data_IF_340993863367
#
_entry.id   IF_340993863367
#
_cell.length_a   1.000
_cell.length_b   1.000
_cell.length_c   1.000
_cell.angle_alpha   90.00
_cell.angle_beta   90.00
_cell.angle_gamma   90.00
#
_symmetry.space_group_name_H-M   'P 1'
#
loop_
_entity.id
_entity.type
_entity.pdbx_description
1 polymer ?
#
# COMPACT_ATOMS: atom_id res chain seq x y z
N UNK A 1 60.88 -47.52 11.06
CA UNK A 1 61.02 -49.17 10.42
C UNK A 1 60.23 -48.90 9.38
N UNK A 2 60.84 -48.18 8.09
CA UNK A 2 60.50 -49.57 7.12
C UNK A 2 59.24 -49.40 5.99
N UNK A 3 59.59 -49.11 5.30
CA UNK A 3 59.90 -49.23 3.56
C UNK A 3 58.99 -50.50 2.91
N UNK A 4 58.20 -49.80 1.52
CA UNK A 4 58.61 -49.90 0.49
C UNK A 4 57.43 -49.75 -0.88
N UNK A 5 57.24 -49.00 -1.43
CA UNK A 5 57.82 -48.80 -2.68
C UNK A 5 56.87 -49.59 -3.60
N UNK A 6 56.18 -49.02 -4.95
CA UNK A 6 56.07 -48.28 -6.52
C UNK A 6 56.87 -50.26 -6.88
N UNK A 7 55.86 -50.15 -8.32
CA UNK A 7 56.67 -49.39 -9.75
C UNK A 7 55.32 -49.41 -10.83
N UNK A 8 54.66 -48.62 -11.28
CA UNK A 8 55.49 -47.88 -12.61
C UNK A 8 55.32 -48.79 -13.72
N UNK A 9 54.46 -48.42 -14.97
CA UNK A 9 54.52 -48.96 -16.40
C UNK A 9 53.93 -48.78 -17.31
N UNK A 10 53.49 -47.46 -17.54
CA UNK A 10 53.78 -47.14 -19.40
C UNK A 10 53.28 -47.84 -20.38
N UNK A 11 53.09 -47.11 -21.01
CA UNK A 11 53.13 -47.27 -22.75
C UNK A 11 51.77 -46.92 -23.20
N UNK A 12 51.64 -46.34 -24.35
CA UNK A 12 51.90 -45.66 -25.34
C UNK A 12 50.95 -45.53 -26.72
N UNK A 13 50.60 -44.40 -27.35
CA UNK A 13 49.47 -43.80 -28.05
C UNK A 13 49.44 -44.42 -29.53
N UNK A 14 48.03 -44.12 -29.69
CA UNK A 14 47.87 -44.06 -31.31
C UNK A 14 46.57 -43.20 -31.49
N UNK A 15 46.98 -41.83 -32.22
CA UNK A 15 46.34 -41.34 -33.01
C UNK A 15 45.39 -41.47 -33.79
N UNK A 16 44.01 -41.26 -33.81
CA UNK A 16 43.19 -41.13 -34.67
C UNK A 16 42.37 -40.24 -34.87
N UNK A 17 42.18 -38.97 -35.79
CA UNK A 17 41.50 -38.19 -36.22
C UNK A 17 40.17 -38.88 -36.33
N UNK A 18 38.76 -38.31 -36.49
CA UNK A 18 37.61 -38.01 -36.79
C UNK A 18 36.52 -37.09 -36.58
N UNK A 19 36.22 -36.13 -37.45
CA UNK A 19 36.00 -35.17 -37.16
C UNK A 19 33.82 -35.76 -37.43
N UNK A 20 33.11 -34.89 -35.81
CA UNK A 20 31.87 -35.40 -36.12
C UNK A 20 31.00 -34.47 -35.55
N UNK A 21 29.83 -33.67 -36.19
CA UNK A 21 28.72 -32.63 -35.48
C UNK A 21 28.83 -32.45 -34.10
N UNK A 22 28.28 -31.50 -33.79
CA UNK A 22 27.42 -30.87 -32.98
C UNK A 22 26.35 -31.86 -32.79
N UNK A 23 25.54 -32.47 -31.88
CA UNK A 23 24.56 -33.13 -31.74
C UNK A 23 23.14 -32.08 -30.80
N UNK A 24 22.46 -31.48 -31.67
CA UNK A 24 21.47 -31.04 -31.16
C UNK A 24 20.67 -31.43 -29.76
N UNK A 25 20.14 -30.90 -28.79
CA UNK A 25 19.54 -31.44 -27.83
C UNK A 25 18.46 -32.25 -27.95
N UNK A 26 18.31 -33.72 -28.23
CA UNK A 26 16.77 -33.82 -27.99
C UNK A 26 15.97 -33.73 -26.94
N UNK A 27 14.70 -33.11 -27.32
CA UNK A 27 13.49 -32.70 -26.38
C UNK A 27 12.78 -34.17 -26.32
N UNK A 28 12.77 -34.67 -25.23
CA UNK A 28 11.79 -36.29 -25.11
C UNK A 28 10.23 -35.28 -24.61
N UNK A 29 9.23 -35.47 -25.41
CA UNK A 29 8.22 -35.40 -24.79
C UNK A 29 7.66 -36.63 -24.52
N UNK A 30 6.78 -36.22 -23.17
CA UNK A 30 6.69 -37.61 -22.25
C UNK A 30 4.90 -37.40 -22.58
N UNK A 31 4.31 -37.37 -23.95
CA UNK A 31 3.30 -37.65 -23.71
C UNK A 31 2.37 -38.80 -23.19
N UNK A 32 1.70 -37.93 -22.37
CA UNK A 32 1.00 -39.06 -20.84
C UNK A 32 -0.98 -39.00 -21.54
N UNK A 33 -1.24 -40.05 -21.63
CA UNK A 33 -2.17 -40.14 -22.95
C UNK A 33 -3.05 -40.64 -21.29
N UNK A 34 -4.13 -39.33 -21.41
CA UNK A 34 -5.12 -40.18 -19.92
C UNK A 34 -6.34 -40.15 -20.66
N UNK A 35 -6.84 -41.56 -20.94
CA UNK A 35 -8.06 -42.40 -21.51
C UNK A 35 -9.36 -41.30 -20.79
N UNK A 36 -10.04 -40.19 -21.66
CA UNK A 36 -11.45 -40.16 -20.77
C UNK A 36 -12.62 -41.09 -21.75
N UNK A 37 -13.26 -41.73 -21.27
CA UNK A 37 -14.05 -42.34 -21.84
C UNK A 37 -15.49 -41.37 -21.94
N UNK A 38 -15.82 -40.83 -22.91
CA UNK A 38 -16.48 -39.88 -23.11
C UNK A 38 -17.55 -40.80 -24.06
N UNK A 39 -18.99 -40.98 -23.86
CA UNK A 39 -19.70 -41.56 -24.53
C UNK A 39 -20.15 -40.11 -25.85
N UNK A 40 -19.70 -40.26 -26.93
CA UNK A 40 -20.21 -39.52 -27.81
C UNK A 40 -21.60 -39.64 -28.55
N UNK A 41 -22.86 -39.31 -28.08
CA UNK A 41 -23.92 -39.48 -29.20
C UNK A 41 -23.63 -39.03 -30.46
N UNK A 42 -23.81 -39.89 -31.56
CA UNK A 42 -23.61 -39.11 -32.67
C UNK A 42 -24.92 -39.05 -33.66
N UNK A 43 -25.22 -38.31 -33.54
CA UNK A 43 -26.55 -36.84 -34.28
C UNK A 43 -26.44 -37.06 -35.73
N UNK A 44 -26.68 -38.68 -36.70
CA UNK A 44 -26.84 -38.20 -38.28
C UNK A 44 -27.81 -36.96 -38.85
N UNK A 45 -26.52 -35.52 -39.26
CA UNK A 45 -27.11 -34.74 -40.21
C UNK A 45 -27.03 -35.51 -40.96
N UNK A 46 -28.27 -34.98 -41.93
CA UNK A 46 -28.39 -35.57 -43.27
C UNK A 46 -27.85 -34.10 -43.81
N UNK A 47 -27.13 -33.78 -44.87
CA UNK A 47 -26.58 -32.77 -45.58
C UNK A 47 -27.93 -32.26 -46.95
N UNK A 48 -28.59 -31.42 -46.29
CA UNK A 48 -29.55 -30.76 -47.44
C UNK A 48 -28.12 -29.73 -48.94
N UNK A 49 -29.00 -29.76 -49.64
CA UNK A 49 -27.87 -28.97 -50.93
C UNK A 49 -27.58 -27.51 -50.55
N UNK A 50 -26.25 -27.54 -50.82
CA UNK A 50 -25.58 -25.83 -50.25
C UNK A 50 -26.47 -24.90 -51.35
N UNK A 51 -26.76 -24.00 -50.98
CA UNK A 51 -27.17 -22.94 -51.06
C UNK A 51 -25.73 -21.89 -51.31
N UNK A 52 -25.68 -21.59 -52.58
CA UNK A 52 -24.19 -20.53 -52.35
C UNK A 52 -24.57 -19.29 -50.91
N UNK A 53 -23.18 -19.30 -50.45
CA UNK A 53 -22.84 -18.55 -49.26
C UNK A 53 -22.43 -17.10 -49.39
N UNK A 54 -23.83 -15.91 -49.08
CA UNK A 54 -23.33 -14.32 -49.14
C UNK A 54 -21.91 -14.47 -48.26
N UNK A 55 -20.64 -13.75 -49.05
CA UNK A 55 -19.75 -13.62 -48.58
C UNK A 55 -19.85 -12.04 -47.41
N UNK A 56 -19.65 -13.22 -46.34
CA UNK A 56 -20.49 -12.06 -44.94
C UNK A 56 -18.81 -10.91 -44.76
N UNK A 57 -18.32 -9.94 -44.84
CA UNK A 57 -17.13 -8.85 -45.15
C UNK A 57 -16.79 -9.07 -43.28
N UNK A 58 -15.60 -9.54 -42.84
CA UNK A 58 -15.41 -9.41 -41.75
C UNK A 58 -16.03 -7.95 -40.54
N UNK A 59 -16.59 -8.45 -40.03
CA UNK A 59 -16.83 -7.28 -39.03
C UNK A 59 -15.77 -6.23 -38.70
N UNK A 60 -15.69 -5.26 -38.94
CA UNK A 60 -14.75 -4.48 -38.26
C UNK A 60 -14.84 -4.03 -36.82
N UNK A 61 -13.65 -4.74 -36.13
CA UNK A 61 -13.56 -4.55 -34.31
C UNK A 61 -14.47 -3.39 -33.62
N UNK A 62 -15.38 -3.11 -33.18
CA UNK A 62 -15.91 -1.66 -32.45
C UNK A 62 -14.70 -0.85 -31.78
N UNK A 63 -14.07 0.08 -31.80
CA UNK A 63 -13.09 0.42 -31.30
C UNK A 63 -13.16 0.07 -29.88
N UNK A 64 -12.50 -0.15 -29.25
CA UNK A 64 -12.21 -0.13 -27.61
C UNK A 64 -12.41 1.45 -27.48
N UNK A 65 -13.44 1.30 -26.25
CA UNK A 65 -13.30 2.68 -25.21
C UNK A 65 -12.30 3.26 -25.06
N UNK A 66 -11.73 4.61 -25.54
CA UNK A 66 -10.67 5.38 -25.06
C UNK A 66 -10.32 5.01 -23.33
N UNK A 67 -9.48 4.40 -23.36
CA UNK A 67 -8.27 4.71 -22.10
C UNK A 67 -8.64 6.20 -21.15
N UNK A 68 -9.15 5.80 -20.02
CA UNK A 68 -9.23 7.40 -19.01
C UNK A 68 -8.11 8.24 -19.79
N UNK A 69 -7.99 9.08 -19.79
CA UNK A 69 -6.64 9.90 -20.30
C UNK A 69 -6.47 10.44 -18.70
N UNK A 70 -4.88 10.66 -18.43
CA UNK A 70 -4.11 10.77 -17.41
C UNK A 70 -4.24 12.58 -17.29
N UNK A 71 -5.03 13.00 -16.13
CA UNK A 71 -5.58 14.14 -15.99
C UNK A 71 -4.38 15.17 -16.47
N UNK A 72 -4.32 16.17 -17.02
CA UNK A 72 -3.12 17.42 -17.43
C UNK A 72 -2.26 17.74 -16.35
N UNK A 73 -1.56 18.80 -16.24
CA UNK A 73 -1.00 19.51 -15.00
C UNK A 73 -2.42 20.46 -14.78
N UNK A 74 -2.93 20.34 -13.69
CA UNK A 74 -3.37 21.49 -12.54
C UNK A 74 -4.75 20.90 -13.07
N UNK A 75 -5.21 19.65 -13.63
CA UNK A 75 -6.78 19.76 -13.87
C UNK A 75 -7.36 19.22 -12.40
N UNK A 76 -5.97 18.72 -11.62
CA UNK A 76 -7.14 18.07 -10.76
C UNK A 76 -7.33 19.28 -9.61
N UNK A 77 -6.52 20.16 -9.36
CA UNK A 77 -6.82 21.56 -8.18
C UNK A 77 -7.90 22.16 -8.87
N UNK A 78 -8.09 22.22 -10.20
CA UNK A 78 -9.10 22.84 -10.90
C UNK A 78 -10.46 22.04 -10.76
N UNK A 79 -10.11 21.20 -10.98
CA UNK A 79 -11.83 20.13 -10.63
C UNK A 79 -12.08 20.17 -9.08
N UNK A 80 -11.02 20.01 -8.50
CA UNK A 80 -11.11 20.48 -6.77
C UNK A 80 -11.78 21.67 -6.37
N UNK A 81 -11.17 22.55 -6.60
CA UNK A 81 -12.06 23.84 -6.44
C UNK A 81 -13.14 24.11 -6.98
N UNK A 82 -13.59 24.07 -8.42
CA UNK A 82 -14.66 23.82 -8.91
C UNK A 82 -15.78 23.17 -8.15
N UNK A 83 -15.48 22.17 -7.41
CA UNK A 83 -16.41 21.01 -6.88
C UNK A 83 -16.50 22.30 -5.64
N UNK A 84 -15.50 22.55 -4.71
CA UNK A 84 -15.64 23.02 -3.39
C UNK A 84 -15.33 22.37 -2.45
N UNK A 85 -14.94 20.72 -2.78
CA UNK A 85 -14.66 19.88 -1.71
C UNK A 85 -13.50 19.04 -2.23
N UNK A 86 -12.44 18.24 -1.50
CA UNK A 86 -11.76 17.38 -1.44
C UNK A 86 -12.46 16.20 -1.52
N UNK A 87 -12.23 14.93 -2.84
CA UNK A 87 -12.98 13.42 -2.41
C UNK A 87 -11.90 12.88 -2.29
N UNK A 88 -11.56 12.18 -0.70
CA UNK A 88 -10.66 11.23 -0.11
C UNK A 88 -11.29 9.88 -0.05
N UNK A 89 -10.50 9.16 -0.91
CA UNK A 89 -10.52 7.73 -0.88
C UNK A 89 -10.11 6.90 0.78
N UNK A 90 -10.58 6.71 1.46
CA UNK A 90 -10.08 6.71 3.02
C UNK A 90 -10.50 4.77 3.75
N UNK A 91 -9.60 4.75 4.47
CA UNK A 91 -10.35 3.08 5.00
C UNK A 91 -11.43 3.34 6.05
N UNK A 92 -12.58 2.79 6.60
CA UNK A 92 -13.40 2.94 7.87
C UNK A 92 -13.51 2.03 8.83
N UNK A 93 -12.59 1.21 8.76
CA UNK A 93 -12.36 -0.09 9.55
C UNK A 93 -11.09 -0.31 10.30
N UNK A 94 -10.29 0.68 10.08
CA UNK A 94 -8.87 0.59 10.94
C UNK A 94 -8.88 1.70 11.93
N UNK A 95 -9.43 1.44 13.59
CA UNK A 95 -9.38 2.66 14.33
C UNK A 95 -7.91 3.08 14.80
N UNK A 96 -7.95 4.42 14.98
CA UNK A 96 -6.58 5.42 14.63
C UNK A 96 -5.98 5.49 13.13
N UNK A 97 -6.64 4.92 12.29
CA UNK A 97 -5.89 4.89 10.92
C UNK A 97 -7.05 6.25 9.99
N UNK A 98 -7.92 4.88 9.62
CA UNK A 98 -8.91 5.49 9.33
C UNK A 98 -10.41 4.89 9.77
N UNK A 99 -11.79 5.26 10.48
CA UNK A 99 -12.05 4.48 10.89
C UNK A 99 -13.51 5.82 11.16
N UNK A 100 -14.95 4.98 11.32
CA UNK A 100 -16.47 5.94 11.81
C UNK A 100 -16.16 5.83 12.96
N UNK A 101 -15.79 7.17 14.15
CA UNK A 101 -16.16 7.05 15.28
C UNK A 101 -17.92 6.88 15.70
N UNK A 102 -18.45 7.34 16.81
CA UNK A 102 -19.61 6.61 17.63
C UNK A 102 -20.40 7.67 17.37
N UNK A 103 -20.43 8.84 16.96
CA UNK A 103 -20.79 9.90 16.26
C UNK A 103 -21.29 9.99 14.70
N UNK A 104 -20.40 8.70 14.20
CA UNK A 104 -20.64 8.69 12.22
C UNK A 104 -19.25 9.17 11.66
N UNK A 105 -18.62 10.34 12.70
CA UNK A 105 -17.46 10.50 11.32
C UNK A 105 -16.59 10.28 11.49
N UNK A 106 -15.63 10.41 10.14
CA UNK A 106 -14.08 9.45 9.92
C UNK A 106 -13.42 10.23 10.77
N UNK A 107 -12.11 9.34 11.41
CA UNK A 107 -11.41 9.73 12.14
C UNK A 107 -10.43 8.29 11.81
N UNK A 108 -9.06 9.30 12.70
CA UNK A 108 -7.82 8.49 12.15
C UNK A 108 -6.49 9.47 11.53
N UNK A 109 -5.37 8.67 11.82
CA UNK A 109 -4.30 9.72 11.17
C UNK A 109 -4.41 9.16 9.79
N UNK A 110 -4.88 8.46 8.76
CA UNK A 110 -5.16 9.10 7.27
C UNK A 110 -5.74 9.56 6.93
N UNK A 111 -7.44 9.59 7.91
CA UNK A 111 -8.12 10.65 7.62
C UNK A 111 -7.58 12.32 8.41
N UNK A 112 -6.40 12.65 8.94
CA UNK A 112 -6.18 13.67 8.87
C UNK A 112 -5.62 14.38 8.04
N UNK A 113 -4.39 13.51 7.29
CA UNK A 113 -4.06 13.65 6.52
C UNK A 113 -4.95 14.47 5.20
N UNK A 114 -5.86 13.81 5.14
CA UNK A 114 -7.28 14.46 4.14
C UNK A 114 -7.57 15.36 4.51
N UNK A 115 -8.22 15.74 5.95
CA UNK A 115 -8.15 17.24 6.44
C UNK A 115 -7.09 18.10 6.11
N UNK A 116 -5.51 17.85 6.31
CA UNK A 116 -4.52 19.02 5.75
C UNK A 116 -4.25 19.36 4.68
N UNK A 117 -4.71 18.64 3.38
CA UNK A 117 -5.11 18.89 2.32
C UNK A 117 -6.45 19.40 1.68
N UNK A 118 -7.68 19.50 2.81
CA UNK A 118 -8.44 20.11 3.07
C UNK A 118 -8.21 21.82 3.51
N UNK A 119 -7.55 22.06 4.42
CA UNK A 119 -6.80 22.84 5.01
C UNK A 119 -6.26 23.35 3.87
N UNK A 120 -5.03 22.84 2.91
CA UNK A 120 -4.24 23.42 2.10
C UNK A 120 -4.75 24.21 1.14
N UNK A 121 -6.26 23.97 0.58
CA UNK A 121 -6.84 24.30 -0.67
C UNK A 121 -7.91 25.41 -0.31
N UNK A 122 -8.50 24.74 1.20
CA UNK A 122 -9.88 25.86 1.10
C UNK A 122 -9.68 26.26 2.80
N UNK A 123 -8.44 26.62 3.25
CA UNK A 123 -8.39 27.23 4.64
C UNK A 123 -9.54 26.25 5.19
N UNK A 124 -9.93 25.13 5.14
CA UNK A 124 -11.15 24.80 5.91
C UNK A 124 -11.31 23.01 6.10
N UNK A 125 -10.84 22.56 7.21
CA UNK A 125 -10.55 20.91 7.19
C UNK A 125 -12.06 20.45 7.02
N UNK A 126 -13.20 20.93 6.88
CA UNK A 126 -14.45 20.37 6.61
C UNK A 126 -14.70 20.30 5.12
N UNK A 127 -14.01 20.67 4.21
CA UNK A 127 -14.45 20.81 2.68
C UNK A 127 -13.53 19.52 1.87
N UNK A 128 -14.22 18.48 2.54
CA UNK A 128 -14.23 16.96 2.03
C UNK A 128 -15.46 15.88 2.43
N UNK A 129 -15.17 14.97 0.81
CA UNK A 129 -16.11 14.37 0.80
C UNK A 129 -15.27 12.68 1.42
N UNK A 130 -15.56 12.27 2.12
CA UNK A 130 -15.19 10.47 2.39
C UNK A 130 -15.61 9.70 1.58
N UNK A 131 -14.61 8.96 0.81
CA UNK A 131 -15.40 7.78 0.28
C UNK A 131 -14.88 6.45 0.79
N UNK A 132 -14.88 5.68 1.33
CA UNK A 132 -14.53 4.38 2.11
C UNK A 132 -14.66 3.23 0.85
N UNK A 133 -13.11 2.80 1.09
CA UNK A 133 -12.86 1.90 0.01
C UNK A 133 -12.22 0.49 0.13
N UNK A 134 -12.54 -0.43 -0.38
CA UNK A 134 -11.69 -1.63 0.31
C UNK A 134 -10.85 -1.84 -0.45
N UNK A 135 -9.85 -2.63 -0.07
CA UNK A 135 -8.14 -3.24 -0.51
C UNK A 135 -8.25 -3.22 -2.11
N UNK A 136 -9.36 -4.05 -2.28
CA UNK A 136 -9.36 -4.08 -4.20
C UNK A 136 -10.10 -2.99 -4.99
N UNK A 137 -10.92 -2.67 -4.30
CA UNK A 137 -11.79 -1.07 -5.21
C UNK A 137 -10.94 0.74 -4.91
N UNK A 138 -9.60 0.50 -3.86
CA UNK A 138 -8.81 1.50 -4.12
C UNK A 138 -8.14 2.37 -4.98
N UNK A 139 -7.20 1.22 -5.54
CA UNK A 139 -6.71 1.37 -7.16
C UNK A 139 -8.19 1.60 -8.36
N UNK A 140 -8.82 0.88 -8.92
CA UNK A 140 -10.06 1.42 -9.53
C UNK A 140 -10.50 2.80 -9.45
N UNK A 141 -11.12 3.10 -8.01
CA UNK A 141 -11.69 4.26 -7.55
C UNK A 141 -10.41 5.78 -7.90
N UNK A 142 -9.81 5.67 -7.84
CA UNK A 142 -8.14 6.22 -7.85
C UNK A 142 -8.12 6.14 -9.48
N UNK A 143 -7.80 5.74 -10.65
CA UNK A 143 -7.90 5.38 -12.03
C UNK A 143 -8.95 6.11 -12.38
N UNK A 144 -10.11 5.82 -12.00
CA UNK A 144 -11.47 6.48 -12.56
C UNK A 144 -11.67 8.00 -12.38
N UNK A 145 -11.24 8.63 -11.00
CA UNK A 145 -11.25 10.01 -10.75
C UNK A 145 -12.87 9.94 -9.63
N UNK A 146 -13.12 8.82 -9.33
CA UNK A 146 -13.84 8.68 -8.35
C UNK A 146 -13.59 9.02 -6.84
N UNK A 147 -12.37 8.68 -6.77
CA UNK A 147 -11.82 10.20 -5.47
C UNK A 147 -10.65 11.21 -6.40
N UNK A 148 -9.83 11.67 -5.96
CA UNK A 148 -9.08 12.77 -5.44
C UNK A 148 -7.45 12.68 -5.62
N UNK A 149 -7.50 11.74 -4.16
CA UNK A 149 -6.45 11.08 -4.11
C UNK A 149 -6.86 10.04 -2.65
N UNK A 150 -5.84 9.37 -2.58
CA UNK A 150 -6.08 7.73 -1.74
C UNK A 150 -5.24 8.21 -0.59
N UNK A 151 -5.70 8.15 0.59
CA UNK A 151 -4.65 7.91 1.79
C UNK A 151 -5.48 7.19 2.88
N UNK A 152 -5.08 5.85 2.88
CA UNK A 152 -6.05 4.67 2.79
C UNK A 152 -4.66 3.32 3.44
N UNK A 153 -3.91 3.58 4.37
CA UNK A 153 -2.88 3.28 4.97
C UNK A 153 -2.44 1.74 3.70
N UNK A 154 -1.83 2.53 2.68
CA UNK A 154 -1.20 1.83 1.33
C UNK A 154 0.01 1.41 1.40
N UNK A 155 0.66 0.66 1.36
CA UNK A 155 1.89 0.35 1.04
C UNK A 155 2.68 0.78 -0.01
N UNK A 156 3.30 1.07 -0.36
CA UNK A 156 4.10 1.72 -1.66
C UNK A 156 5.08 0.54 -2.11
N UNK A 157 4.49 -0.22 -3.21
CA UNK A 157 5.68 -1.34 -4.14
C UNK A 157 5.71 -0.09 -5.35
N UNK A 158 6.85 -1.24 -5.78
CA UNK A 158 6.81 -0.99 -7.56
C UNK A 158 5.83 -1.30 -8.18
N UNK A 159 5.09 -2.33 -7.79
CA UNK A 159 3.91 -2.81 -8.94
C UNK A 159 3.17 -1.64 -8.42
N UNK A 160 2.45 -1.09 -7.12
CA UNK A 160 1.67 -0.51 -7.23
C UNK A 160 1.75 1.04 -8.42
N UNK A 161 2.80 1.32 -7.94
CA UNK A 161 3.31 2.88 -8.09
C UNK A 161 3.56 3.01 -10.08
N UNK A 162 3.84 1.55 -10.43
CA UNK A 162 3.99 1.74 -11.87
C UNK A 162 2.72 1.08 -12.82
N UNK A 163 2.20 0.21 -12.35
CA UNK A 163 0.75 -0.89 -12.86
C UNK A 163 -0.53 -0.13 -12.54
N UNK A 164 -0.90 0.28 -11.38
CA UNK A 164 -2.02 1.07 -11.26
C UNK A 164 -2.60 2.18 -11.17
N UNK A 165 -1.72 2.93 -12.23
CA UNK A 165 -2.06 4.05 -13.08
C UNK A 165 -1.87 5.42 -11.72
N UNK A 166 -1.30 5.41 -10.96
CA UNK A 166 -1.19 6.63 -9.30
C UNK A 166 0.44 6.39 -9.28
N UNK A 167 0.99 7.50 -8.38
CA UNK A 167 1.99 8.02 -7.74
C UNK A 167 2.13 7.90 -6.33
N UNK A 168 3.08 7.36 -5.32
CA UNK A 168 2.91 7.54 -4.21
C UNK A 168 3.75 8.87 -4.20
N UNK A 169 3.70 9.81 -3.03
CA UNK A 169 3.96 11.02 -2.90
C UNK A 169 4.65 10.86 -1.86
N UNK A 170 4.89 10.56 -0.83
CA UNK A 170 5.47 10.11 0.18
C UNK A 170 5.39 9.08 1.30
N UNK A 171 5.94 8.70 2.25
CA UNK A 171 5.73 7.63 3.42
C UNK A 171 5.39 8.63 4.40
N UNK A 172 4.02 8.53 5.01
CA UNK A 172 3.60 8.97 6.39
C UNK A 172 3.63 7.68 7.04
N UNK A 173 4.25 6.61 7.24
CA UNK A 173 3.64 5.90 8.35
C UNK A 173 4.67 4.52 7.79
N UNK A 174 5.76 4.31 8.39
CA UNK A 174 6.59 2.80 8.34
C UNK A 174 6.27 1.70 8.90
N UNK A 175 5.86 0.98 8.37
CA UNK A 175 5.17 -0.23 8.99
C UNK A 175 5.77 -1.75 8.64
N UNK A 176 5.80 -2.57 8.76
CA UNK A 176 5.84 -4.17 8.76
C UNK A 176 4.88 -4.94 9.03
N UNK A 177 4.59 -6.30 8.35
CA UNK A 177 3.83 -7.26 8.49
C UNK A 177 3.94 -7.63 9.41
N UNK A 178 2.60 -8.07 10.08
CA UNK A 178 2.53 -9.25 11.40
C UNK A 178 2.21 -9.91 11.62
N UNK A 179 1.78 -11.11 12.66
CA UNK A 179 0.94 -12.11 13.27
C UNK A 179 0.51 -12.06 14.56
N UNK A 180 -0.85 -11.96 14.72
CA UNK A 180 -1.72 -12.63 15.47
C UNK A 180 -1.95 -13.41 15.84
N UNK A 181 -2.00 -14.11 16.88
CA UNK A 181 -2.34 -15.60 17.04
C UNK A 181 -3.14 -15.49 18.49
N UNK A 182 -4.04 -16.47 18.97
CA UNK A 182 -4.54 -16.73 20.68
C UNK A 182 -3.29 -17.08 21.61
N UNK A 183 -3.38 -16.53 23.13
CA UNK A 183 -2.16 -17.08 24.16
C UNK A 183 -1.87 -18.45 24.10
N UNK A 184 -3.62 -18.89 24.03
CA UNK A 184 -3.45 -20.33 24.10
C UNK A 184 -2.97 -21.33 23.25
N UNK A 185 -2.76 -20.71 21.64
CA UNK A 185 -2.01 -21.64 21.17
C UNK A 185 -0.36 -21.69 21.10
N UNK A 186 0.01 -20.63 22.43
CA UNK A 186 1.23 -20.85 22.53
C UNK A 186 2.66 -20.73 21.39
N UNK A 187 2.18 -20.46 20.40
CA UNK A 187 2.83 -19.89 19.25
C UNK A 187 3.84 -18.85 19.48
N UNK A 188 5.10 -18.80 18.97
CA UNK A 188 6.23 -17.87 19.29
C UNK A 188 6.56 -17.81 17.85
N UNK A 189 6.73 -18.82 16.84
CA UNK A 189 7.23 -17.82 15.90
C UNK A 189 6.12 -18.63 14.38
N UNK A 190 7.10 -18.08 13.20
CA UNK A 190 6.06 -18.49 12.01
C UNK A 190 5.69 -19.92 12.14
N UNK A 191 6.81 -20.78 11.99
CA UNK A 191 6.74 -22.34 12.68
C UNK A 191 5.74 -22.76 13.03
N UNK A 192 5.41 -22.46 14.52
CA UNK A 192 4.43 -22.96 15.26
C UNK A 192 3.17 -22.68 14.77
N UNK A 193 2.94 -22.36 13.42
CA UNK A 193 1.34 -22.29 12.68
C UNK A 193 1.38 -23.21 11.68
N UNK A 194 2.02 -23.96 11.22
CA UNK A 194 1.91 -25.57 10.91
C UNK A 194 0.87 -26.30 10.48
N UNK A 195 0.23 -26.28 9.27
CA UNK A 195 -0.85 -26.63 9.34
C UNK A 195 -2.48 -25.74 9.56
N UNK A 196 -2.08 -24.91 10.88
CA UNK A 196 -3.26 -24.18 11.06
C UNK A 196 -4.02 -22.85 9.50
N UNK A 197 -4.96 -22.46 9.99
CA UNK A 197 -5.77 -21.82 9.49
C UNK A 197 -5.04 -20.09 9.63
N UNK A 198 -4.83 -19.31 8.76
CA UNK A 198 -4.43 -17.88 8.50
C UNK A 198 -5.54 -16.99 8.21
N UNK A 199 -6.34 -16.01 8.80
CA UNK A 199 -6.98 -15.07 8.42
C UNK A 199 -6.37 -14.14 7.82
N UNK A 200 -6.51 -13.31 6.18
CA UNK A 200 -5.84 -12.60 5.66
C UNK A 200 -7.31 -11.87 5.05
N UNK A 201 -6.98 -10.32 4.48
CA UNK A 201 -7.44 -9.90 3.55
C UNK A 201 -6.79 -10.07 2.38
N UNK A 202 -8.27 -9.72 1.32
CA UNK A 202 -7.95 -9.91 0.19
C UNK A 202 -7.07 -8.31 -0.43
N UNK A 203 -6.77 -8.82 -1.76
CA UNK A 203 -5.91 -7.25 -2.41
C UNK A 203 -5.05 -6.36 -1.77
N UNK A 204 -4.55 -6.91 -0.70
CA UNK A 204 -3.39 -6.89 -0.39
C UNK A 204 -2.11 -7.38 -0.08
N UNK A 205 -1.00 -6.41 0.15
CA UNK A 205 0.54 -6.51 -0.04
C UNK A 205 0.43 -7.79 1.19
N UNK A 206 -0.01 -7.73 2.21
CA UNK A 206 -0.42 -8.84 3.49
C UNK A 206 -0.93 -10.39 2.98
N UNK A 207 -1.59 -10.32 1.93
CA UNK A 207 -2.14 -11.41 1.76
C UNK A 207 -0.68 -12.30 0.71
N UNK A 208 -0.29 -11.61 -0.12
CA UNK A 208 1.42 -11.92 -0.80
C UNK A 208 2.45 -12.35 0.16
N UNK A 209 2.41 -11.32 0.93
CA UNK A 209 3.73 -11.42 1.58
C UNK A 209 3.18 -13.09 2.42
N UNK A 210 2.56 -13.17 3.07
CA UNK A 210 2.02 -14.40 3.91
C UNK A 210 2.40 -15.54 2.81
N UNK A 211 1.86 -16.13 1.75
CA UNK A 211 2.24 -16.98 0.71
C UNK A 211 3.81 -17.24 0.55
N UNK A 212 4.38 -15.98 0.07
CA UNK A 212 5.81 -15.83 0.09
C UNK A 212 6.47 -16.03 1.29
N UNK A 213 6.41 -15.82 2.75
CA UNK A 213 7.10 -16.20 3.94
C UNK A 213 6.97 -17.86 4.10
N UNK A 214 5.43 -18.08 3.98
CA UNK A 214 5.11 -19.55 4.33
C UNK A 214 5.75 -20.35 3.55
N UNK A 215 6.12 -19.99 2.38
CA UNK A 215 6.84 -21.16 1.14
C UNK A 215 8.15 -20.42 1.28
N UNK A 216 8.70 -20.11 1.62
CA UNK A 216 10.16 -19.73 1.89
C UNK A 216 10.47 -20.67 2.80
N UNK A 217 9.56 -20.63 4.15
CA UNK A 217 10.05 -21.23 5.61
C UNK A 217 9.38 -22.85 5.17
N UNK A 218 9.05 -23.01 4.09
CA UNK A 218 8.10 -24.67 3.63
C UNK A 218 6.80 -24.83 4.77
N UNK A 219 6.49 -23.71 5.33
CA UNK A 219 5.09 -24.18 6.21
C UNK A 219 4.37 -24.48 5.33
N UNK A 220 3.46 -25.42 5.78
CA UNK A 220 1.85 -25.68 4.73
C UNK A 220 0.83 -25.24 5.89
N UNK A 221 0.18 -24.23 5.01
CA UNK A 221 -0.98 -23.55 6.29
C UNK A 221 -2.21 -23.51 5.08
N UNK A 222 -3.27 -23.02 5.18
CA UNK A 222 -4.49 -22.91 4.56
C UNK A 222 -5.03 -21.38 4.78
N UNK A 223 -4.92 -20.47 4.12
CA UNK A 223 -5.40 -19.25 3.77
C UNK A 223 -6.74 -19.52 4.27
N UNK A 224 -7.46 -18.36 4.89
CA UNK A 224 -8.86 -18.31 5.06
C UNK A 224 -8.64 -16.53 4.80
N UNK A 225 -9.06 -16.34 3.01
CA UNK A 225 -8.88 -14.94 2.63
C UNK A 225 -10.28 -14.45 3.06
N UNK A 226 -10.60 -13.16 3.15
CA UNK A 226 -11.67 -12.24 3.39
C UNK A 226 -11.97 -11.06 2.71
N UNK A 227 -12.83 -10.48 2.31
CA UNK A 227 -13.01 -9.02 0.99
C UNK A 227 -12.51 -7.54 2.16
N UNK A 228 -12.50 -7.61 3.68
CA UNK A 228 -12.69 -6.39 4.43
C UNK A 228 -11.95 -6.92 5.48
N UNK A 229 -11.72 -6.01 6.47
CA UNK A 229 -11.09 -5.93 7.77
C UNK A 229 -11.59 -6.70 9.09
N UNK A 230 -13.02 -6.05 8.74
CA UNK A 230 -13.88 -6.76 9.61
C UNK A 230 -14.23 -8.05 9.56
N UNK A 231 -14.62 -8.36 7.97
CA UNK A 231 -15.39 -9.83 8.06
C UNK A 231 -13.81 -10.38 8.70
N UNK A 232 -12.10 -10.16 8.27
CA UNK A 232 -11.03 -11.10 8.65
C UNK A 232 -10.81 -11.47 10.38
N UNK A 233 -11.27 -9.81 10.95
CA UNK A 233 -10.63 -9.84 12.43
C UNK A 233 -11.90 -10.45 12.99
N UNK A 234 -13.26 -10.05 12.70
CA UNK A 234 -14.54 -11.77 13.01
C UNK A 234 -14.61 -12.40 12.72
N UNK A 235 -14.04 -13.39 12.01
CA UNK A 235 -13.52 -14.41 11.67
C UNK A 235 -12.56 -15.47 12.65
N UNK A 236 -11.45 -14.63 12.64
CA UNK A 236 -10.58 -14.96 13.26
C UNK A 236 -10.97 -14.60 15.20
N UNK A 237 -11.59 -14.03 15.63
CA UNK A 237 -12.38 -13.74 17.23
C UNK A 237 -13.50 -14.59 16.99
N UNK A 238 -13.46 -15.55 16.20
CA UNK A 238 -14.75 -16.50 16.18
C UNK A 238 -14.04 -17.93 16.37
N UNK A 239 -12.75 -18.01 15.98
CA UNK A 239 -12.03 -18.49 16.09
C UNK A 239 -11.67 -19.54 15.19
N UNK A 240 -12.30 -19.49 13.30
CA UNK A 240 -12.39 -20.21 12.49
C UNK A 240 -10.69 -19.83 11.95
N UNK A 241 -10.01 -19.22 12.48
CA UNK A 241 -8.73 -19.26 11.92
C UNK A 241 -8.33 -18.71 13.14
N UNK A 242 -6.53 -19.95 13.30
CA UNK A 242 -5.90 -20.00 14.29
C UNK A 242 -4.66 -18.63 14.38
N UNK A 243 -5.13 -18.11 12.91
CA UNK A 243 -3.95 -16.97 13.13
C UNK A 243 -4.53 -15.65 12.23
N UNK A 244 -4.24 -14.87 12.54
CA UNK A 244 -4.36 -13.55 11.71
C UNK A 244 -3.54 -12.17 11.41
N UNK A 245 -3.49 -12.00 10.12
CA UNK A 245 -1.93 -11.60 9.49
C UNK A 245 -2.33 -10.04 8.80
N UNK A 246 -1.59 -9.17 9.38
CA UNK A 246 -1.86 -7.56 8.24
C UNK A 246 -0.70 -7.04 9.42
N UNK A 247 -0.84 -6.23 8.73
CA UNK A 247 0.02 -4.61 9.13
C UNK A 247 0.33 -4.97 10.86
N UNK A 248 1.95 -4.50 12.02
CA UNK A 248 1.71 -4.37 12.51
C UNK A 248 0.79 -3.86 13.56
N UNK A 249 0.81 -2.62 13.14
CA UNK A 249 0.13 -1.18 13.51
C UNK A 249 -1.64 -1.75 12.91
N UNK A 250 -2.05 -2.24 12.46
CA UNK A 250 -3.29 -3.05 12.14
C UNK A 250 -3.70 -3.73 13.18
N UNK A 251 -2.22 -4.88 13.42
CA UNK A 251 -2.96 -5.98 14.48
C UNK A 251 -2.66 -5.36 16.28
N UNK A 252 -2.69 -3.99 15.92
CA UNK A 252 -2.44 -3.37 17.54
C UNK A 252 -3.37 -2.74 17.58
N UNK A 253 -3.96 -1.76 16.33
CA UNK A 253 -5.39 -1.40 16.37
C UNK A 253 -6.76 -2.47 16.33
N UNK A 254 -6.36 -3.38 15.65
CA UNK A 254 -8.25 -4.36 15.71
C UNK A 254 -7.76 -5.41 16.84
N UNK A 255 -6.78 -5.62 17.37
CA UNK A 255 -6.29 -5.92 18.68
C UNK A 255 -7.40 -5.38 20.02
N UNK A 256 -6.94 -3.88 19.92
CA UNK A 256 -7.68 -2.80 21.08
C UNK A 256 -9.20 -2.61 21.21
N UNK A 257 -9.74 -3.02 20.11
CA UNK A 257 -11.03 -3.00 19.90
C UNK A 257 -11.60 -4.82 20.14
N UNK A 258 -10.98 -6.24 20.04
CA UNK A 258 -11.78 -7.17 20.39
C UNK A 258 -12.09 -7.08 22.00
N UNK A 259 -12.97 -8.48 21.80
CA UNK A 259 -13.48 -8.77 23.33
C UNK A 259 -12.74 -8.72 24.19
N UNK A 260 -11.92 -9.55 24.24
CA UNK A 260 -10.28 -10.13 24.98
C UNK A 260 -9.53 -9.37 24.34
N UNK A 261 -8.62 -8.21 24.65
CA UNK A 261 -7.73 -7.95 23.28
C UNK A 261 -6.13 -8.80 24.19
N UNK A 262 -6.31 -8.96 25.55
CA UNK A 262 -5.09 -9.77 26.36
C UNK A 262 -4.97 -11.18 26.24
N UNK A 263 -5.88 -11.42 25.24
CA UNK A 263 -6.10 -13.22 25.20
C UNK A 263 -5.46 -13.80 23.98
N UNK A 264 -4.32 -12.39 22.95
CA UNK A 264 -4.06 -12.50 22.08
C UNK A 264 -2.85 -11.69 21.79
N UNK A 265 -1.68 -12.75 21.65
CA UNK A 265 -0.43 -11.87 21.34
C UNK A 265 0.08 -11.84 19.88
N UNK A 266 0.50 -10.26 19.41
CA UNK A 266 1.24 -10.34 18.34
C UNK A 266 2.83 -10.56 18.35
N UNK A 267 3.40 -11.67 17.38
CA UNK A 267 4.58 -12.56 17.52
C UNK A 267 5.69 -11.19 16.99
N UNK A 268 6.84 -11.61 18.07
CA UNK A 268 7.77 -10.83 17.36
C UNK A 268 8.48 -11.23 16.30
N UNK A 269 7.92 -11.28 15.05
CA UNK A 269 8.21 -11.39 13.68
C UNK A 269 7.89 -9.93 12.57
N UNK A 270 9.05 -9.42 11.90
CA UNK A 270 8.51 -8.67 10.89
C UNK A 270 8.73 -9.70 9.41
N UNK A 271 7.61 -9.51 8.89
CA UNK A 271 7.65 -10.37 7.64
C UNK A 271 7.53 -9.27 6.49
N UNK A 272 7.45 -7.96 6.31
CA UNK A 272 7.79 -6.85 4.96
C UNK A 272 8.31 -6.22 5.58
N UNK A 273 8.33 -5.08 4.69
CA UNK A 273 8.77 -3.63 4.99
C UNK A 273 7.39 -3.14 4.25
N UNK A 274 6.44 -2.53 5.05
CA UNK A 274 5.23 -1.64 4.74
C UNK A 274 5.26 -0.24 5.16
N UNK A 275 6.08 1.04 4.04
CA UNK A 275 6.10 1.80 3.35
C UNK A 275 4.41 2.62 3.68
N UNK A 276 3.78 3.27 4.45
CA UNK A 276 2.15 3.72 4.12
C UNK A 276 2.02 4.86 3.62
N UNK A 277 1.53 5.40 2.47
CA UNK A 277 1.32 6.74 2.03
C UNK A 277 0.49 7.10 1.45
N UNK A 278 0.11 8.26 0.79
CA UNK A 278 -0.76 8.80 0.05
C UNK A 278 -0.22 8.67 -1.43
N UNK A 279 -1.42 8.50 -2.43
CA UNK A 279 -0.81 8.12 -3.79
C UNK A 279 -2.05 9.11 -4.74
N UNK A 280 -2.21 9.64 -5.72
CA UNK A 280 -2.70 10.15 -6.27
C UNK A 280 -2.65 9.71 -8.00
N UNK A 281 -3.78 10.16 -8.84
CA UNK A 281 -3.40 9.77 -10.32
C UNK A 281 -2.00 9.87 -10.70
N UNK A 282 -1.28 9.51 -11.79
CA UNK A 282 -0.49 9.96 -12.69
C UNK A 282 -0.66 11.51 -13.39
N UNK A 283 -0.17 11.83 -13.97
CA UNK A 283 0.13 13.04 -15.01
C UNK A 283 -0.68 14.13 -14.62
N UNK A 284 -0.29 14.09 -13.16
CA UNK A 284 -0.52 15.69 -12.79
C UNK A 284 0.26 15.99 -11.64
N UNK A 285 1.12 16.90 -12.05
CA UNK A 285 2.60 16.59 -11.52
C UNK A 285 2.53 17.95 -10.36
N UNK A 286 1.27 18.98 -10.99
CA UNK A 286 0.81 20.18 -9.68
C UNK A 286 0.24 19.19 -8.75
N UNK A 287 -0.91 18.45 -8.73
CA UNK A 287 -1.87 17.69 -7.75
C UNK A 287 -0.53 16.63 -6.74
N UNK A 288 0.33 16.07 -7.84
CA UNK A 288 1.58 15.49 -6.95
C UNK A 288 1.89 16.13 -5.71
N UNK A 289 2.77 17.53 -6.40
CA UNK A 289 3.53 18.40 -5.45
C UNK A 289 2.40 19.12 -3.99
N UNK A 290 1.22 19.33 -4.76
CA UNK A 290 0.47 19.69 -3.40
C UNK A 290 0.17 18.65 -2.46
N UNK A 291 0.18 17.28 -2.61
CA UNK A 291 -0.46 16.20 -1.67
C UNK A 291 1.15 16.11 -1.28
N UNK A 292 2.14 16.14 -1.82
CA UNK A 292 3.40 15.76 -1.30
C UNK A 292 3.96 16.69 -0.53
N UNK A 293 4.00 18.19 -0.57
CA UNK A 293 4.36 19.20 0.53
C UNK A 293 3.26 19.34 1.31
N UNK A 294 2.23 18.65 1.31
CA UNK A 294 1.28 18.94 2.02
C UNK A 294 2.03 18.28 3.43
N UNK A 295 2.25 17.00 2.90
CA UNK A 295 3.04 15.82 3.96
C UNK A 295 3.53 16.25 4.74
N UNK A 296 4.73 16.87 3.37
CA UNK A 296 6.29 17.29 4.00
C UNK A 296 5.76 18.80 5.36
N UNK A 297 5.09 19.78 4.81
CA UNK A 297 4.71 21.01 5.76
C UNK A 297 4.30 20.47 7.22
N UNK A 298 3.94 19.15 7.49
CA UNK A 298 3.17 18.45 8.90
C UNK A 298 4.56 18.41 9.28
N UNK A 299 5.22 17.51 8.89
CA UNK A 299 6.79 17.38 9.16
C UNK A 299 7.66 18.46 9.38
N UNK A 300 7.94 19.13 8.26
CA UNK A 300 8.84 20.54 8.70
C UNK A 300 8.11 21.44 10.11
N UNK A 301 6.80 21.25 10.04
CA UNK A 301 6.05 21.73 11.11
C UNK A 301 6.62 20.96 12.75
N UNK A 302 6.51 19.73 12.92
CA UNK A 302 7.37 19.17 13.74
C UNK A 302 8.88 19.04 13.87
N UNK A 303 9.39 19.03 13.01
CA UNK A 303 11.29 19.94 13.24
C UNK A 303 11.10 21.14 13.68
N UNK A 304 10.44 22.07 13.16
CA UNK A 304 10.25 23.71 13.73
C UNK A 304 9.80 23.72 15.35
N UNK A 305 8.86 22.91 15.22
CA UNK A 305 8.45 23.47 16.82
C UNK A 305 7.19 23.55 16.49
N UNK A 306 6.55 23.81 15.37
CA UNK A 306 4.97 24.83 15.05
C UNK A 306 4.05 23.71 15.25
N UNK A 307 3.52 24.12 16.36
CA UNK A 307 2.08 23.60 16.62
C UNK A 307 0.60 24.20 16.07
N UNK A 308 -0.22 23.07 16.48
CA UNK A 308 -1.56 24.27 16.09
C UNK A 308 -1.30 25.24 17.16
N UNK A 309 -1.18 25.77 18.19
CA UNK A 309 -1.24 26.53 19.86
C UNK A 309 -0.26 27.46 19.12
N UNK A 310 0.72 27.88 18.03
CA UNK A 310 1.71 28.53 18.18
C UNK A 310 2.12 28.91 17.40
N UNK A 311 1.59 28.31 15.98
CA UNK A 311 1.64 28.43 14.11
C UNK A 311 1.26 29.63 14.19
N UNK A 312 0.26 30.80 14.67
CA UNK A 312 0.08 31.94 14.40
C UNK A 312 0.96 32.98 14.56
N UNK A 313 1.60 32.78 15.53
CA UNK A 313 2.98 33.72 16.28
C UNK A 313 4.05 33.52 15.58
N UNK A 314 4.33 31.85 15.42
CA UNK A 314 5.38 31.46 14.22
C UNK A 314 5.82 32.27 13.35
N UNK A 315 4.11 32.33 12.38
CA UNK A 315 4.21 33.14 11.21
C UNK A 315 4.51 34.69 11.38
N UNK A 316 4.09 35.18 12.36
CA UNK A 316 4.52 36.83 12.54
C UNK A 316 5.84 36.97 12.97
N UNK A 317 6.40 36.49 13.54
CA UNK A 317 7.34 35.64 14.20
C UNK A 317 8.26 34.73 13.95
N UNK A 318 8.53 34.51 12.68
CA UNK A 318 9.59 32.90 12.17
C UNK A 318 11.02 33.20 13.07
N UNK A 319 11.74 31.87 13.27
CA UNK A 319 12.60 31.99 13.82
C UNK A 319 14.33 31.50 13.35
N UNK A 320 13.79 31.34 12.01
CA UNK A 320 14.61 30.92 11.10
C UNK A 320 14.34 31.09 9.87
N UNK A 321 15.41 31.35 8.79
CA UNK A 321 14.60 32.06 7.06
C UNK A 321 13.79 30.87 6.25
N UNK A 322 13.93 28.96 7.02
CA UNK A 322 13.74 28.35 6.33
C UNK A 322 11.75 27.98 6.75
N UNK A 323 11.76 28.16 8.41
CA UNK A 323 10.33 28.49 9.17
C UNK A 323 9.58 29.93 8.40
N UNK A 324 10.03 30.67 8.12
CA UNK A 324 9.55 31.92 7.34
C UNK A 324 9.38 31.77 6.14
N UNK A 325 9.97 30.96 4.92
CA UNK A 325 9.50 30.74 3.79
C UNK A 325 8.53 29.38 4.51
N UNK A 326 8.22 28.30 5.10
CA UNK A 326 7.21 27.27 5.01
C UNK A 326 5.95 27.99 5.57
N UNK A 327 5.81 28.87 6.80
CA UNK A 327 4.99 29.99 7.21
C UNK A 327 4.32 30.93 6.08
N UNK A 328 5.06 31.13 5.03
CA UNK A 328 4.40 32.02 3.96
C UNK A 328 4.76 33.42 4.49
N UNK A 329 5.87 33.77 5.88
CA UNK A 329 6.15 35.05 5.69
C UNK A 329 7.36 35.70 5.49
N UNK A 330 8.04 35.33 3.95
CA UNK A 330 8.75 35.13 3.10
C UNK A 330 8.34 36.80 2.14
N UNK A 331 8.50 37.91 1.69
CA UNK A 331 8.12 38.86 1.04
C UNK A 331 8.52 38.48 -0.31
N UNK A 332 10.42 37.69 -0.20
CA UNK A 332 10.51 37.59 -1.87
C UNK A 332 10.26 36.17 -2.36
N UNK A 333 9.35 34.97 -1.61
CA UNK A 333 9.63 33.70 -2.27
C UNK A 333 7.60 33.52 -1.09
N UNK A 334 7.12 32.98 -2.71
CA UNK A 334 5.79 32.63 -2.75
C UNK A 334 5.80 31.23 -2.76
N UNK A 335 5.85 30.25 -1.53
CA UNK A 335 6.01 29.52 -2.05
C UNK A 335 4.55 28.61 -2.51
N UNK A 336 3.50 28.87 -1.75
CA UNK A 336 2.24 29.16 -2.44
C UNK A 336 1.60 28.99 -3.63
N UNK A 337 2.06 29.80 -4.09
CA UNK A 337 1.50 30.58 -5.64
C UNK A 337 2.29 29.23 -6.75
N UNK A 338 3.75 28.46 -5.86
CA UNK A 338 4.07 27.63 -7.05
C UNK A 338 3.11 26.28 -6.96
N UNK A 339 2.68 26.44 -5.94
CA UNK A 339 1.59 25.05 -5.43
C UNK A 339 0.49 25.63 -5.96
N UNK A 340 -0.16 26.65 -6.65
CA UNK A 340 -1.64 27.42 -6.87
C UNK A 340 -2.59 26.93 -6.18
N UNK A 341 -1.81 27.68 -4.58
CA UNK A 341 -2.35 27.70 -3.72
C UNK A 341 -2.01 28.86 -2.81
N UNK A 342 -2.60 29.45 -1.49
CA UNK A 342 -2.32 30.69 -1.41
C UNK A 342 -1.27 30.65 -0.45
N UNK A 343 -0.57 31.89 0.19
CA UNK A 343 0.87 31.84 0.69
C UNK A 343 0.94 31.54 1.95
N UNK A 344 0.00 31.62 2.80
CA UNK A 344 -0.42 31.00 3.95
C UNK A 344 -0.65 29.21 4.24
N UNK A 345 -0.77 28.09 2.91
CA UNK A 345 -1.24 27.31 3.24
C UNK A 345 -0.87 26.79 3.98
N UNK A 346 0.43 26.38 4.16
CA UNK A 346 0.85 25.54 5.31
C UNK A 346 0.80 25.77 6.91
N UNK A 347 1.09 27.31 6.95
CA UNK A 347 -0.28 27.68 8.34
C UNK A 347 -1.39 26.95 8.56
N UNK A 348 -2.06 27.34 7.35
CA UNK A 348 -3.56 26.58 6.96
C UNK A 348 -3.61 25.11 7.57
N UNK A 349 -2.73 24.39 7.06
CA UNK A 349 -2.47 22.81 7.27
C UNK A 349 -2.59 22.70 8.72
N UNK A 350 -1.26 23.62 9.36
CA UNK A 350 -0.91 23.71 10.92
C UNK A 350 -1.87 23.56 11.89
N UNK A 351 -2.87 24.83 11.58
CA UNK A 351 -3.46 25.14 12.28
C UNK A 351 -5.37 24.56 12.32
N UNK A 352 -5.16 23.83 10.79
CA UNK A 352 -6.22 23.01 11.30
C UNK A 352 -5.93 21.42 11.60
N UNK A 353 -5.12 21.15 11.35
CA UNK A 353 -4.86 19.69 12.35
C UNK A 353 -3.23 19.47 12.84
N UNK A 354 -2.78 20.23 13.14
CA UNK A 354 -1.21 20.61 14.07
C UNK A 354 -0.31 20.24 13.20
N UNK A 355 1.35 19.57 13.43
CA UNK A 355 1.87 18.83 12.82
C UNK A 355 1.96 17.57 12.91
N UNK A 356 2.92 16.83 12.27
CA UNK A 356 2.90 15.82 11.95
C UNK A 356 2.97 14.67 13.56
N UNK A 357 3.52 15.56 14.70
CA UNK A 357 3.25 14.93 16.01
C UNK A 357 2.06 15.03 16.44
N UNK A 358 1.12 16.00 16.62
CA UNK A 358 0.48 16.54 16.98
C UNK A 358 -0.45 14.70 16.57
N UNK A 359 -0.64 15.23 14.97
CA UNK A 359 -1.04 14.38 14.38
C UNK A 359 -1.06 12.70 14.47
N UNK A 360 -0.22 12.02 14.79
CA UNK A 360 0.49 10.97 15.52
C UNK A 360 0.04 10.75 16.80
N UNK A 361 -0.20 11.86 17.82
CA UNK A 361 -0.17 11.51 19.11
C UNK A 361 -1.55 11.79 19.16
N UNK A 362 -2.60 11.96 18.47
CA UNK A 362 -4.00 12.21 18.68
C UNK A 362 -4.88 11.23 18.35
N UNK A 363 -3.96 10.00 17.40
CA UNK A 363 -4.81 9.14 16.51
C UNK A 363 -4.42 7.66 17.30
N UNK A 364 -3.03 7.72 17.49
CA UNK A 364 -2.01 6.19 17.52
C UNK A 364 -1.39 6.73 19.17
N UNK A 365 -0.76 7.78 19.53
CA UNK A 365 0.02 8.02 20.68
C UNK A 365 -0.01 7.52 21.93
N UNK A 366 0.53 7.39 22.78
CA UNK A 366 0.37 6.96 24.18
C UNK A 366 -1.18 7.10 24.81
N UNK A 367 -1.93 7.76 24.59
CA UNK A 367 -3.31 8.43 25.43
C UNK A 367 -4.34 7.58 24.16
N UNK A 368 -3.90 6.90 23.73
CA UNK A 368 -5.36 6.15 22.74
C UNK A 368 -4.89 4.75 23.00
N UNK A 369 -6.73 3.93 23.03
CA UNK A 369 -6.56 2.76 22.77
C UNK A 369 -5.27 1.86 22.16
N UNK A 370 -4.94 2.73 21.17
CA UNK A 370 -3.77 1.61 19.69
C UNK A 370 -2.17 1.96 20.61
N UNK A 371 -2.11 3.13 21.03
CA UNK A 371 -0.32 3.69 21.93
C UNK A 371 0.58 2.34 21.20
N UNK A 372 0.28 3.14 19.90
CA UNK A 372 1.69 2.61 19.08
C UNK A 372 2.89 3.09 19.22
N UNK A 373 3.89 2.82 19.62
CA UNK A 373 5.31 3.52 19.78
C UNK A 373 5.49 4.37 18.19
N UNK A 374 6.37 5.37 18.58
CA UNK A 374 7.05 6.11 17.14
C UNK A 374 8.11 5.22 16.16
N UNK A 375 8.79 4.81 17.12
CA UNK A 375 9.75 4.03 16.58
C UNK A 375 10.35 4.60 15.12
N UNK A 376 10.14 3.87 14.09
CA UNK A 376 10.95 4.55 12.57
C UNK A 376 9.75 5.78 12.61
N UNK A 377 8.60 5.63 13.03
CA UNK A 377 8.14 7.02 12.71
C UNK A 377 8.36 8.27 13.15
N UNK A 378 9.40 8.49 14.24
CA UNK A 378 10.17 9.52 14.81
C UNK A 378 10.96 10.54 13.97
N UNK A 379 11.07 11.26 13.85
CA UNK A 379 11.94 12.32 13.35
C UNK A 379 13.54 11.99 13.42
N UNK A 380 14.27 12.13 12.15
CA UNK A 380 15.36 11.46 11.96
C UNK A 380 16.06 12.17 12.75
N UNK A 381 16.12 13.18 13.57
CA UNK A 381 16.69 14.04 14.71
C UNK A 381 16.57 13.13 16.42
N UNK A 382 15.88 11.97 15.62
CA UNK A 382 14.89 11.52 17.43
C UNK A 382 15.64 10.02 16.90
N UNK A 383 16.00 9.82 15.81
CA UNK A 383 16.32 7.94 15.35
C UNK A 383 15.63 7.74 14.19
N UNK A 384 14.76 7.82 13.73
CA UNK A 384 13.43 7.70 13.00
C UNK A 384 14.00 7.89 11.52
N UNK A 385 13.08 7.81 10.59
CA UNK A 385 12.68 8.32 8.89
C UNK A 385 12.15 9.43 8.77
N UNK A 386 11.75 9.74 9.60
CA UNK A 386 11.08 10.88 9.14
C UNK A 386 12.08 12.58 9.16
N UNK A 387 11.89 12.99 7.89
CA UNK A 387 12.53 14.30 7.42
C UNK A 387 12.03 14.63 6.40
N UNK A 388 11.82 16.21 6.78
CA UNK A 388 11.28 17.21 5.27
C UNK A 388 12.34 17.53 4.58
N UNK A 389 11.92 17.37 3.05
CA UNK A 389 13.23 18.25 2.29
C UNK A 389 12.78 19.79 2.56
N UNK A 390 13.71 20.86 2.75
CA UNK A 390 13.86 21.99 2.91
C UNK A 390 13.07 23.00 1.82
N UNK A 391 12.34 23.66 2.37
CA UNK A 391 11.38 24.81 2.01
C UNK A 391 11.91 25.91 1.16
N UNK A 392 12.38 25.71 0.04
CA UNK A 392 13.19 26.96 -0.29
C UNK A 392 12.87 27.28 -1.91
#
# INVERSE_FOLDING_TARGET
>A
MSRKLIPVLLVLAILLTACSNPSTPQTVEVTRVVEVTRMVEVTRVVEAPAQPAATVAPATPAPAPPAPQAPGFGETLKKVTARGKLICGVNSQVPGFGFVDSSGAYAGFDVDFCKALAAAIFNDVSKIEYRPVTAEQRFPALQSGEIDVLIRNTTWTLVRDTDNGGNFVATTFYDGQGMMVPKSLNATKLEDLASGTICVQKGTTTELNLADQMTARKIQYTPAVFDDANSTFAAYAEGRCDAVTTDKSGLISRRSVLANPDDNVILDVTMSKEPLGPMVRQGDDQWFDIVKWTVFATIAGEEFGVTTANVTDMAANPKTPEMRRLLGADEKVDLGAKLGLSKDWAVNVIKGVGNYGEIYDRNLGPATKTAIPRGLNSLYANGGLLYSPPFR
#
